data_IF_303069796778
#
_entry.id   IF_303069796778
#
_cell.length_a   1.000
_cell.length_b   1.000
_cell.length_c   1.000
_cell.angle_alpha   90.00
_cell.angle_beta   90.00
_cell.angle_gamma   90.00
#
_symmetry.space_group_name_H-M   'P 1'
#
loop_
_entity.id
_entity.type
_entity.pdbx_description
1 polymer ?
#
# COMPACT_ATOMS: atom_id res chain seq x y z
N UNK A 1 17.37 3.88 -2.74
CA UNK A 1 17.10 2.70 -4.30
C UNK A 1 17.20 1.42 -3.24
N UNK A 2 16.56 1.04 -2.08
CA UNK A 2 16.47 -0.21 -1.34
C UNK A 2 15.72 -1.13 -2.27
N UNK A 3 14.57 -1.09 -2.88
CA UNK A 3 13.60 -1.77 -3.43
C UNK A 3 13.50 -2.41 -4.72
N UNK A 4 14.82 -1.69 -6.15
CA UNK A 4 14.66 -2.55 -7.08
C UNK A 4 16.61 -2.31 -7.29
N UNK A 5 17.29 -2.94 -6.82
CA UNK A 5 18.42 -2.92 -7.57
C UNK A 5 18.72 -3.25 -8.74
N UNK A 6 17.63 -4.10 -9.77
CA UNK A 6 17.78 -3.41 -11.27
C UNK A 6 16.73 -2.77 -12.06
N UNK A 7 16.21 -1.42 -10.98
CA UNK A 7 15.29 -0.44 -11.72
C UNK A 7 15.72 0.42 -10.77
N UNK A 8 16.66 1.28 -10.36
CA UNK A 8 16.56 1.88 -9.06
C UNK A 8 16.41 3.43 -9.85
N UNK A 9 16.56 3.57 -11.33
CA UNK A 9 16.08 4.73 -11.67
C UNK A 9 14.88 4.87 -12.35
N UNK A 10 13.94 4.16 -12.21
CA UNK A 10 12.09 4.44 -12.34
C UNK A 10 11.50 4.10 -11.36
N UNK A 11 11.29 5.04 -10.98
CA UNK A 11 10.48 5.46 -10.07
C UNK A 11 9.16 5.51 -9.91
N UNK A 12 8.26 5.74 -11.35
CA UNK A 12 7.23 4.89 -11.30
C UNK A 12 6.89 3.89 -12.00
N UNK A 13 6.14 2.72 -11.68
CA UNK A 13 5.54 1.65 -12.40
C UNK A 13 4.45 1.63 -12.55
N UNK A 14 3.66 1.22 -13.88
CA UNK A 14 2.11 1.15 -14.10
C UNK A 14 1.46 -0.45 -14.67
N UNK A 15 1.35 -1.16 -13.58
CA UNK A 15 0.86 -2.55 -14.16
C UNK A 15 -0.90 -2.45 -14.34
N UNK A 16 -1.03 -2.43 -15.69
CA UNK A 16 -2.20 -2.69 -16.40
C UNK A 16 -3.04 -4.08 -16.50
N UNK A 17 -3.70 -4.91 -16.01
CA UNK A 17 -4.45 -5.65 -16.07
C UNK A 17 -6.07 -5.86 -16.38
N UNK A 18 -6.58 -7.07 -17.64
CA UNK A 18 -8.30 -7.07 -17.19
C UNK A 18 -8.82 -7.21 -16.11
N UNK A 19 -10.08 -7.23 -16.29
CA UNK A 19 -10.84 -7.53 -14.95
C UNK A 19 -10.49 -9.21 -14.57
N UNK A 20 -10.47 -9.75 -13.45
CA UNK A 20 -10.81 -10.89 -13.49
C UNK A 20 -8.90 -11.85 -13.38
N UNK A 21 -8.25 -11.07 -14.17
CA UNK A 21 -6.45 -11.57 -13.89
C UNK A 21 -5.82 -11.24 -12.63
N UNK A 22 -6.40 -11.69 -11.76
CA UNK A 22 -5.71 -11.32 -10.02
C UNK A 22 -5.22 -10.28 -9.80
N UNK A 23 -5.23 -9.13 -10.26
CA UNK A 23 -4.32 -7.96 -10.29
C UNK A 23 -4.08 -7.57 -8.55
N UNK A 24 -5.38 -7.48 -8.17
CA UNK A 24 -4.98 -7.34 -6.78
C UNK A 24 -4.56 -7.93 -5.62
N UNK A 25 -4.73 -9.19 -6.02
CA UNK A 25 -4.37 -10.50 -5.50
C UNK A 25 -2.03 -10.14 -5.57
N UNK A 26 -2.15 -10.20 -7.00
CA UNK A 26 -0.82 -10.22 -7.24
C UNK A 26 0.05 -9.00 -6.13
N UNK A 27 -1.29 -7.55 -6.02
CA UNK A 27 -0.28 -6.76 -5.43
C UNK A 27 -0.34 -7.01 -3.79
N UNK A 28 -1.31 -7.33 -3.74
CA UNK A 28 -1.32 -7.79 -2.03
C UNK A 28 -0.65 -8.92 -1.64
N UNK A 29 0.06 -10.04 -2.14
CA UNK A 29 1.05 -10.67 -2.54
C UNK A 29 2.39 -10.07 -2.10
N UNK A 30 2.67 -9.35 -2.96
CA UNK A 30 3.99 -8.44 -3.48
C UNK A 30 3.78 -7.45 -2.55
N UNK A 31 2.61 -6.69 -1.80
CA UNK A 31 3.33 -6.30 -0.62
C UNK A 31 3.30 -6.96 0.55
N UNK A 32 2.90 -8.27 0.60
CA UNK A 32 3.28 -8.71 1.35
C UNK A 32 5.04 -9.45 1.63
N UNK A 33 5.15 -9.50 0.55
CA UNK A 33 6.72 -10.52 0.10
C UNK A 33 7.67 -8.91 0.22
N UNK A 34 7.41 -7.47 0.50
CA UNK A 34 8.23 -6.46 0.32
C UNK A 34 8.21 -5.89 2.01
N UNK A 35 7.11 -6.10 2.75
CA UNK A 35 6.54 -6.49 4.33
C UNK A 35 8.43 -7.26 4.56
N UNK A 36 8.44 -8.74 4.08
CA UNK A 36 9.32 -9.71 4.65
C UNK A 36 10.60 -9.00 4.17
N UNK A 37 10.95 -8.79 3.45
CA UNK A 37 12.23 -8.09 2.79
C UNK A 37 12.64 -6.99 3.60
N UNK A 38 11.91 -6.36 3.45
CA UNK A 38 12.03 -5.13 4.53
C UNK A 38 10.88 -4.50 5.60
N UNK A 39 11.29 -4.55 6.73
CA UNK A 39 10.17 -4.70 7.80
C UNK A 39 10.23 -3.26 8.16
N UNK A 40 10.82 -2.57 7.76
CA UNK A 40 11.04 -0.93 8.23
C UNK A 40 10.12 -0.18 6.96
N UNK A 41 9.92 -0.62 5.79
CA UNK A 41 9.42 -0.18 4.89
C UNK A 41 7.52 0.53 5.55
N UNK A 42 6.75 1.72 5.02
CA UNK A 42 6.00 2.38 4.54
C UNK A 42 5.42 2.26 3.87
N UNK A 43 4.36 1.78 3.63
CA UNK A 43 3.52 1.58 2.24
C UNK A 43 2.01 2.46 2.61
N UNK A 44 1.52 3.47 1.42
CA UNK A 44 0.41 3.58 1.48
C UNK A 44 -0.29 3.50 0.52
N UNK A 45 -1.51 2.92 0.65
CA UNK A 45 -2.82 1.89 -0.41
C UNK A 45 -3.63 3.29 -0.37
N UNK A 46 -3.73 3.32 -2.03
CA UNK A 46 -4.79 4.40 -2.79
C UNK A 46 -5.82 3.83 -3.21
N UNK A 47 -6.87 3.74 -3.20
CA UNK A 47 -8.09 3.47 -3.94
C UNK A 47 -9.08 4.56 -4.04
N UNK A 48 -10.36 4.19 -5.16
CA UNK A 48 -11.52 5.39 -5.27
C UNK A 48 -11.83 5.81 -4.51
N UNK A 49 -12.13 4.71 -3.21
CA UNK A 49 -12.77 5.02 -2.24
C UNK A 49 -11.79 4.61 -0.99
N UNK A 50 -12.40 5.01 0.15
CA UNK A 50 -11.54 4.06 1.32
C UNK A 50 -12.05 3.08 1.71
N UNK A 51 -13.27 2.36 1.15
CA UNK A 51 -13.52 0.89 1.67
C UNK A 51 -12.86 0.18 0.58
N UNK A 52 -12.37 0.78 -0.47
CA UNK A 52 -11.98 -0.49 -2.13
C UNK A 52 -10.78 -0.69 -1.50
N UNK A 53 -9.60 0.49 -0.23
CA UNK A 53 -8.44 0.25 -0.26
C UNK A 53 -8.29 -0.62 1.47
N UNK A 54 -9.19 -0.43 1.57
CA UNK A 54 -9.74 -1.16 3.25
C UNK A 54 -9.76 -2.65 2.90
N UNK A 55 -10.35 -2.94 1.87
CA UNK A 55 -10.51 -4.32 1.06
C UNK A 55 -8.91 -4.91 1.08
N UNK A 56 -8.34 -3.99 0.24
CA UNK A 56 -6.88 -4.48 -0.15
C UNK A 56 -6.19 -4.91 1.17
N UNK A 57 -6.65 -4.19 2.07
CA UNK A 57 -5.17 -4.14 3.29
C UNK A 57 -5.96 -5.37 3.86
N UNK A 58 -7.09 -5.62 3.98
CA UNK A 58 -7.85 -6.79 4.40
C UNK A 58 -7.03 -7.79 3.84
N UNK A 59 -7.16 -8.18 2.49
CA UNK A 59 -6.12 -9.30 1.96
C UNK A 59 -4.95 -9.39 2.05
N UNK A 60 -4.15 -8.45 2.31
CA UNK A 60 -2.66 -8.74 3.39
C UNK A 60 -2.54 -8.91 4.27
N UNK A 61 -3.57 -8.94 5.08
CA UNK A 61 -3.90 -8.81 6.74
C UNK A 61 -4.01 -10.81 6.39
N UNK A 62 -4.49 -10.98 5.59
CA UNK A 62 -4.78 -12.42 5.95
C UNK A 62 -3.95 -13.14 5.21
N UNK A 63 -2.98 -12.64 4.50
CA UNK A 63 -1.78 -13.49 4.30
C UNK A 63 -0.63 -13.04 5.24
N UNK A 64 -0.53 -12.26 6.32
CA UNK A 64 0.09 -12.02 6.79
C UNK A 64 -0.03 -12.91 8.33
N UNK A 65 -1.33 -13.24 8.45
CA UNK A 65 -1.71 -13.73 9.66
C UNK A 65 -2.11 -15.29 9.61
N UNK A 66 -2.14 -15.67 7.96
CA UNK A 66 -1.84 -17.18 7.57
C UNK A 66 -1.27 -18.04 8.54
N UNK A 67 -1.49 -19.37 8.82
CA UNK A 67 -0.82 -20.26 9.42
C UNK A 67 0.57 -20.37 9.30
N UNK A 68 0.66 -20.38 8.10
CA UNK A 68 1.81 -20.59 7.08
C UNK A 68 2.96 -19.41 7.44
N UNK A 69 2.72 -18.26 7.22
CA UNK A 69 3.57 -17.13 7.28
C UNK A 69 3.99 -16.95 8.49
N UNK A 70 2.64 -17.15 9.93
CA UNK A 70 3.36 -16.97 10.98
C UNK A 70 4.25 -18.31 11.48
N UNK A 71 3.88 -19.41 10.74
CA UNK A 71 5.00 -20.92 11.11
C UNK A 71 6.11 -19.95 10.44
N UNK A 72 6.76 -19.54 9.79
CA UNK A 72 7.62 -18.73 9.56
C UNK A 72 8.98 -18.16 9.52
N UNK A 73 7.88 -16.69 9.73
CA UNK A 73 8.06 -15.69 10.01
C UNK A 73 7.23 -14.74 11.26
N UNK A 74 7.07 -15.41 12.43
CA UNK A 74 6.63 -15.50 14.01
C UNK A 74 6.72 -14.11 14.66
N UNK A 75 7.87 -13.32 13.99
CA UNK A 75 8.62 -12.26 14.87
C UNK A 75 8.05 -10.77 13.96
N UNK A 76 7.00 -11.31 12.77
CA UNK A 76 6.45 -10.36 12.22
C UNK A 76 5.28 -9.83 12.68
N UNK A 77 4.61 -10.45 13.55
CA UNK A 77 3.16 -10.13 14.05
C UNK A 77 2.86 -11.06 15.78
N UNK A 78 2.86 -10.15 16.15
CA UNK A 78 2.39 -10.77 17.86
C UNK A 78 1.39 -11.61 17.51
N UNK A 79 1.23 -13.08 18.17
CA UNK A 79 -0.08 -13.79 18.10
C UNK A 79 -0.70 -13.07 19.35
N UNK A 80 -0.67 -12.41 20.00
CA UNK A 80 -1.80 -11.56 21.09
C UNK A 80 -2.01 -10.22 20.19
N UNK A 81 -3.69 -10.53 19.86
CA UNK A 81 -4.12 -9.58 19.18
C UNK A 81 -4.03 -7.76 20.07
N UNK A 82 -4.20 -8.22 21.63
CA UNK A 82 -4.09 -6.76 22.49
C UNK A 82 -2.89 -6.38 22.46
N UNK A 83 -1.72 -7.23 22.01
CA UNK A 83 -0.56 -6.15 21.86
C UNK A 83 0.13 -6.18 20.87
N UNK A 84 -0.33 -5.89 19.65
CA UNK A 84 -0.19 -5.59 18.28
C UNK A 84 -0.22 -3.88 18.53
N UNK A 85 0.75 -3.02 18.32
CA UNK A 85 0.56 -2.16 18.07
C UNK A 85 -0.68 -0.94 17.40
N UNK A 86 -0.88 -1.57 16.22
CA UNK A 86 -1.73 -0.81 15.01
C UNK A 86 -2.49 -1.80 14.03
N UNK A 87 -3.75 -2.43 14.42
CA UNK A 87 -3.95 -3.46 13.79
C UNK A 87 -5.62 -3.43 13.21
N UNK A 88 -5.77 -2.13 12.59
CA UNK A 88 -6.86 -1.38 11.89
C UNK A 88 -7.40 -1.98 10.73
N UNK A 89 -8.38 -1.74 10.82
CA UNK A 89 -9.36 -1.78 9.17
C UNK A 89 -8.26 -0.78 8.00
N UNK A 90 -7.90 0.22 9.01
CA UNK A 90 -7.05 1.53 7.27
C UNK A 90 -6.10 1.67 7.65
N UNK A 91 -4.81 0.84 8.80
CA UNK A 91 -3.92 0.92 8.97
C UNK A 91 -3.20 -0.50 9.92
N UNK A 92 -2.24 -0.89 9.42
CA UNK A 92 -1.62 -2.00 10.14
C UNK A 92 -0.27 -1.36 10.27
N UNK A 93 0.50 -1.77 11.59
CA UNK A 93 2.21 -2.14 11.82
C UNK A 93 2.61 -3.44 12.06
N UNK A 94 3.64 -3.87 11.45
CA UNK A 94 4.19 -5.36 11.87
C UNK A 94 4.75 -4.93 13.48
N UNK A 95 5.03 -6.11 14.23
CA UNK A 95 5.85 -6.17 15.65
C UNK A 95 7.60 -6.17 14.94
N UNK A 96 8.14 -6.20 13.77
CA UNK A 96 9.17 -6.94 13.40
C UNK A 96 10.67 -5.51 14.50
N UNK A 97 11.33 -5.89 15.21
CA UNK A 97 12.23 -5.38 15.65
C UNK A 97 13.12 -4.38 14.97
N UNK A 98 13.46 -4.59 13.43
CA UNK A 98 14.38 -3.48 12.35
C UNK A 98 13.27 -2.10 12.77
N UNK A 99 11.76 -2.35 12.44
CA UNK A 99 10.69 -0.77 12.85
C UNK A 99 11.62 -0.16 13.93
N UNK A 100 11.27 -0.87 15.17
CA UNK A 100 11.81 -0.31 16.53
C UNK A 100 12.81 0.21 16.72
N UNK A 101 14.17 -0.11 15.70
CA UNK A 101 15.40 0.40 15.91
C UNK A 101 15.29 1.19 15.22
N UNK A 102 15.05 1.03 13.77
CA UNK A 102 15.05 1.98 13.34
C UNK A 102 13.99 4.00 13.23
N UNK A 103 13.52 3.50 14.35
CA UNK A 103 12.40 4.64 15.25
C UNK A 103 10.93 4.66 13.77
N UNK A 104 11.02 4.04 13.12
CA UNK A 104 9.68 4.26 12.10
C UNK A 104 8.28 4.29 12.50
N UNK A 105 8.18 5.30 12.73
CA UNK A 105 6.78 5.90 13.28
C UNK A 105 5.50 5.48 12.40
N UNK A 106 5.45 6.01 11.66
CA UNK A 106 4.56 5.08 10.55
C UNK A 106 3.96 4.24 10.07
N UNK A 107 2.51 3.40 10.07
CA UNK A 107 2.66 2.27 10.13
C UNK A 107 3.36 1.47 8.46
N UNK A 108 3.14 0.01 9.03
CA UNK A 108 3.73 -0.80 7.97
C UNK A 108 2.78 -0.01 6.79
N UNK A 109 1.55 0.08 6.69
CA UNK A 109 0.22 -0.11 5.24
C UNK A 109 -0.41 1.37 6.25
N UNK A 110 -0.55 2.01 5.59
CA UNK A 110 -2.20 3.10 5.68
C UNK A 110 -3.03 2.89 3.93
N UNK A 111 -4.07 2.79 4.38
CA UNK A 111 -5.01 3.07 3.48
C UNK A 111 -5.82 4.56 3.24
N UNK A 112 -5.67 4.85 1.99
CA UNK A 112 -6.63 5.98 1.72
C UNK A 112 -7.22 5.99 0.59
N UNK A 113 -8.62 6.94 0.48
CA UNK A 113 -9.84 6.96 -0.68
C UNK A 113 -8.70 7.99 -1.08
N UNK A 114 -9.53 8.58 -2.20
CA UNK A 114 -9.33 9.83 -3.52
C UNK A 114 -9.62 11.21 -2.63
N UNK A 115 -10.58 11.27 -1.47
CA UNK A 115 -11.11 12.22 -0.63
C UNK A 115 -10.60 12.12 0.78
N UNK A 116 -9.92 11.28 1.37
CA UNK A 116 -8.88 11.64 2.32
C UNK A 116 -7.73 12.33 2.43
N UNK A 117 -8.08 12.90 3.40
CA UNK A 117 -6.56 13.86 4.34
C UNK A 117 -5.46 13.13 4.44
N UNK A 118 -4.48 13.13 3.69
CA UNK A 118 -2.99 12.20 3.73
C UNK A 118 -2.07 13.62 3.95
N UNK A 119 -2.65 15.08 4.75
CA UNK A 119 -1.43 15.80 4.97
C UNK A 119 -0.67 14.90 6.29
N UNK A 120 0.47 15.06 6.08
CA UNK A 120 1.71 14.89 7.13
C UNK A 120 1.97 13.73 7.26
N UNK A 121 1.17 12.89 5.79
CA UNK A 121 1.41 11.39 5.94
C UNK A 121 2.83 11.20 5.42
N UNK A 122 3.63 9.72 5.03
CA UNK A 122 4.85 9.63 5.14
C UNK A 122 5.04 7.65 4.42
N UNK A 123 5.67 7.98 2.78
CA UNK A 123 5.42 6.56 2.59
C UNK A 123 6.66 6.51 1.77
N UNK A 124 7.11 5.44 1.76
CA UNK A 124 8.61 4.68 0.67
C UNK A 124 7.65 4.13 -0.66
N UNK A 125 6.65 3.64 -0.57
CA UNK A 125 5.91 3.50 -1.21
C UNK A 125 4.79 3.53 -1.70
N UNK A 126 4.35 3.56 -2.71
CA UNK A 126 2.80 4.75 -2.90
C UNK A 126 2.42 3.08 -3.65
N UNK A 127 1.00 2.83 -3.98
CA UNK A 127 -0.05 1.85 -4.70
C UNK A 127 -1.19 2.79 -4.59
N UNK A 128 -1.30 3.49 -5.94
CA UNK A 128 -2.38 3.74 -6.68
C UNK A 128 -2.93 2.57 -7.15
N UNK A 129 -4.56 2.36 -6.59
CA UNK A 129 -5.44 0.89 -7.48
C UNK A 129 -6.69 1.22 -7.97
N UNK A 130 -6.69 1.33 -9.48
CA UNK A 130 -8.21 1.53 -9.46
C UNK A 130 -8.67 3.04 -8.81
N UNK A 131 -7.51 4.18 -9.15
CA UNK A 131 -8.16 5.47 -9.24
C UNK A 131 -9.34 6.14 -9.70
N UNK A 132 -8.98 5.21 -11.50
CA UNK A 132 -10.50 6.14 -12.46
C UNK A 132 -11.45 4.72 -12.18
N UNK A 133 -12.56 5.16 -11.79
CA UNK A 133 -13.44 4.37 -11.94
C UNK A 133 -15.03 5.06 -12.76
N UNK A 134 -15.35 4.04 -13.29
CA UNK A 134 -16.52 4.99 -14.36
C UNK A 134 -17.33 6.48 -14.18
N UNK A 135 -17.65 6.36 -12.68
CA UNK A 135 -17.91 7.60 -11.73
C UNK A 135 -16.99 8.75 -11.87
N UNK A 136 -15.75 8.34 -11.95
CA UNK A 136 -14.67 9.73 -12.40
C UNK A 136 -14.12 9.78 -13.82
N UNK A 137 -14.31 8.83 -14.52
CA UNK A 137 -13.85 8.61 -16.20
C UNK A 137 -14.33 9.20 -17.05
N UNK A 138 -15.72 9.57 -16.79
CA UNK A 138 -16.74 10.19 -17.99
C UNK A 138 -16.72 11.68 -17.75
N UNK A 139 -16.59 12.53 -16.46
CA UNK A 139 -16.33 14.03 -17.14
C UNK A 139 -14.93 14.55 -17.01
N UNK A 140 -15.11 15.59 -17.67
CA UNK A 140 -13.52 16.34 -17.42
C UNK A 140 -13.28 16.68 -15.71
N UNK A 141 -14.38 17.58 -15.42
CA UNK A 141 -14.32 17.71 -13.78
C UNK A 141 -13.91 16.44 -13.09
N UNK A 142 -14.30 15.32 -13.20
CA UNK A 142 -14.10 13.98 -12.71
C UNK A 142 -12.42 13.45 -12.92
N UNK A 143 -11.56 13.42 -13.87
CA UNK A 143 -10.14 12.73 -14.50
C UNK A 143 -9.83 14.29 -14.01
N UNK A 144 -10.08 15.80 -14.22
CA UNK A 144 -8.78 16.85 -13.02
C UNK A 144 -9.00 16.24 -11.90
N UNK A 145 -9.92 15.81 -11.34
CA UNK A 145 -9.86 16.15 -9.68
C UNK A 145 -9.44 14.76 -9.17
N UNK A 146 -8.93 13.60 -9.86
CA UNK A 146 -7.98 12.24 -10.01
C UNK A 146 -6.99 12.72 -10.29
N UNK A 147 -6.38 13.39 -11.37
CA UNK A 147 -5.17 13.85 -11.42
C UNK A 147 -4.61 14.56 -10.30
N UNK A 148 -5.79 15.63 -9.76
CA UNK A 148 -5.01 16.41 -8.94
C UNK A 148 -4.52 16.11 -7.67
N UNK A 149 -5.28 14.65 -7.24
CA UNK A 149 -5.60 14.12 -5.78
C UNK A 149 -4.22 13.07 -5.80
N UNK A 150 -4.23 12.71 -7.06
CA UNK A 150 -2.70 11.74 -7.34
C UNK A 150 -1.77 12.26 -7.32
N UNK A 151 -1.62 13.40 -7.96
CA UNK A 151 -0.53 14.42 -7.77
C UNK A 151 -0.11 14.86 -6.43
N UNK A 152 -1.26 15.19 -5.57
CA UNK A 152 -1.24 15.32 -4.32
C UNK A 152 -0.59 13.94 -3.16
N UNK A 153 -0.83 13.11 -3.57
CA UNK A 153 0.13 11.48 -3.21
C UNK A 153 1.45 11.48 -3.37
N UNK A 154 1.95 11.63 -4.80
CA UNK A 154 2.95 11.26 -4.79
C UNK A 154 4.37 12.54 -3.93
N UNK A 155 3.66 13.67 -3.56
CA UNK A 155 3.94 14.37 -3.05
C UNK A 155 4.47 13.85 -1.47
N UNK A 156 3.67 12.55 -0.91
CA UNK A 156 3.96 12.06 0.12
C UNK A 156 5.11 11.01 0.35
N UNK A 157 5.90 10.51 -0.75
CA UNK A 157 6.75 10.06 -1.25
C UNK A 157 7.94 10.12 -0.39
N UNK A 158 8.66 9.80 0.38
CA UNK A 158 9.71 9.72 0.76
C UNK A 158 11.02 9.99 0.09
N UNK A 159 12.24 10.08 0.15
CA UNK A 159 13.55 10.56 -0.79
C UNK A 159 13.82 9.04 -1.36
N UNK A 160 13.86 8.72 -2.21
CA UNK A 160 13.94 7.18 -2.77
C UNK A 160 12.42 6.75 -2.92
N UNK A 161 11.86 6.38 -2.53
CA UNK A 161 10.45 6.07 -2.53
C UNK A 161 10.08 5.81 -3.98
N UNK A 162 8.98 5.13 -4.30
CA UNK A 162 8.31 4.95 -5.28
C UNK A 162 7.35 4.78 -5.55
N UNK A 163 6.54 4.81 -6.49
CA UNK A 163 4.74 4.73 -6.91
C UNK A 163 4.86 3.09 -7.84
N UNK A 164 3.60 2.76 -7.42
CA UNK A 164 3.49 0.81 -8.14
C UNK A 164 1.63 1.71 -8.33
N UNK A 165 1.47 2.06 -9.89
CA UNK A 165 0.35 2.56 -9.85
C UNK A 165 -0.12 1.08 -10.60
N UNK A 166 -1.86 0.66 -10.32
CA UNK A 166 -2.13 -0.23 -10.68
C UNK A 166 -3.49 0.03 -11.22
N UNK A 167 -4.22 -0.44 -12.69
CA UNK A 167 -5.40 -0.21 -13.11
C UNK A 167 -5.64 -1.58 -14.14
N UNK A 168 -7.51 -1.01 -14.43
CA UNK A 168 -7.86 -1.60 -15.06
C UNK A 168 -8.51 -0.67 -16.60
N UNK A 169 -7.94 -2.01 -17.68
CA UNK A 169 -8.55 -1.16 -18.83
C UNK A 169 -10.16 -1.18 -18.73
N UNK A 170 -10.61 -0.06 -18.97
CA UNK A 170 -12.27 -0.16 -19.46
C UNK A 170 -12.29 0.24 -21.18
#
# INVERSE_FOLDING_TARGET
ALYGQGLSHITNKLIMLPRAHLKSHMVATWAAWIILRHPEVTILYVSATSGLAETQLFAIKNILESVVFQRYFPEYINPQDGKREKWASTAISIDHEKRRKEGVRDPTISTAGLTTNTTGWHADILIPDDLVVPENAYTVDGRESVAKKASQFTSILNAGGFTMACGTRY
#
